data_IF_305586098948
#
_entry.id   IF_305586098948
#
_cell.length_a   1.000
_cell.length_b   1.000
_cell.length_c   1.000
_cell.angle_alpha   90.00
_cell.angle_beta   90.00
_cell.angle_gamma   90.00
#
_symmetry.space_group_name_H-M   'P 1'
#
loop_
_entity.id
_entity.type
_entity.pdbx_description
1 polymer ?
#
# COMPACT_ATOMS: atom_id res chain seq x y z
N UNK A 1 -5.93 -65.51 -22.06
CA UNK A 1 -5.09 -66.66 -21.36
C UNK A 1 -4.42 -67.56 -22.14
N UNK A 2 -3.49 -67.91 -21.20
CA UNK A 2 -2.62 -68.93 -21.97
C UNK A 2 -3.56 -70.26 -21.78
N UNK A 3 -3.46 -70.87 -23.20
CA UNK A 3 -4.43 -72.26 -23.62
C UNK A 3 -2.81 -72.96 -22.85
N UNK A 4 -2.97 -73.87 -21.62
CA UNK A 4 -2.12 -74.78 -21.15
C UNK A 4 -1.90 -76.08 -21.61
N UNK A 5 -3.05 -76.51 -21.92
CA UNK A 5 -3.38 -77.96 -23.02
C UNK A 5 -3.05 -77.64 -23.68
N UNK A 6 -3.31 -76.74 -24.58
CA UNK A 6 -2.75 -76.67 -26.37
C UNK A 6 -1.70 -76.68 -26.07
N UNK A 7 -0.60 -76.43 -25.34
CA UNK A 7 0.89 -76.44 -24.92
C UNK A 7 1.55 -77.31 -24.72
N UNK A 8 0.72 -78.38 -23.76
CA UNK A 8 1.08 -79.47 -23.87
C UNK A 8 1.04 -80.03 -24.30
N UNK A 9 -0.03 -80.38 -25.65
CA UNK A 9 -0.27 -80.87 -26.33
C UNK A 9 0.62 -80.73 -27.57
N UNK A 10 1.10 -80.06 -28.17
CA UNK A 10 1.93 -79.04 -28.75
C UNK A 10 3.61 -79.74 -28.57
N UNK A 11 4.11 -79.63 -27.34
CA UNK A 11 5.35 -79.88 -26.94
C UNK A 11 5.21 -81.91 -27.10
N UNK A 12 4.32 -82.34 -26.42
CA UNK A 12 4.40 -83.77 -26.49
C UNK A 12 4.46 -84.70 -28.35
N UNK A 13 3.56 -83.34 -29.36
CA UNK A 13 3.70 -83.60 -30.69
C UNK A 13 5.25 -83.50 -30.84
N UNK A 14 5.93 -82.37 -30.51
CA UNK A 14 7.31 -82.27 -30.68
C UNK A 14 8.15 -83.47 -30.38
N UNK A 15 7.62 -84.64 -29.53
CA UNK A 15 8.92 -85.30 -28.82
C UNK A 15 8.94 -85.17 -27.12
N UNK A 16 8.53 -84.74 -26.68
CA UNK A 16 9.00 -84.41 -24.85
C UNK A 16 7.88 -85.44 -24.78
N UNK A 17 8.03 -86.16 -23.68
CA UNK A 17 7.60 -87.34 -22.75
C UNK A 17 5.89 -86.23 -22.22
N UNK A 18 4.93 -86.67 -21.68
CA UNK A 18 4.30 -86.24 -20.56
C UNK A 18 4.46 -85.11 -19.31
N UNK A 19 4.96 -85.97 -19.06
CA UNK A 19 5.71 -84.82 -17.76
C UNK A 19 6.64 -84.30 -18.19
N UNK A 20 7.79 -84.13 -18.68
CA UNK A 20 8.50 -82.97 -19.42
C UNK A 20 7.95 -82.05 -20.08
N UNK A 21 6.83 -82.15 -20.80
CA UNK A 21 5.74 -80.82 -21.22
C UNK A 21 5.08 -80.10 -20.15
N UNK A 22 4.61 -81.02 -18.79
CA UNK A 22 3.65 -80.47 -17.83
C UNK A 22 4.70 -79.62 -17.31
N UNK A 23 6.10 -80.16 -17.16
CA UNK A 23 6.66 -79.65 -16.33
C UNK A 23 7.25 -78.45 -16.86
N UNK A 24 7.30 -78.14 -18.23
CA UNK A 24 8.23 -76.68 -19.14
C UNK A 24 6.92 -76.00 -18.75
N UNK A 25 6.05 -76.28 -19.07
CA UNK A 25 4.62 -75.46 -19.33
C UNK A 25 4.70 -74.84 -18.00
N UNK A 26 4.27 -75.62 -16.94
CA UNK A 26 4.24 -74.99 -15.48
C UNK A 26 5.77 -73.95 -15.05
N UNK A 27 6.77 -74.25 -14.96
CA UNK A 27 7.90 -73.66 -15.16
C UNK A 27 7.66 -72.38 -15.87
N UNK A 28 7.01 -72.16 -16.80
CA UNK A 28 6.85 -71.13 -18.10
C UNK A 28 5.65 -69.97 -17.23
N UNK A 29 4.65 -70.88 -17.15
CA UNK A 29 3.34 -70.68 -16.58
C UNK A 29 3.24 -69.76 -15.07
N UNK A 30 4.43 -70.36 -13.75
CA UNK A 30 5.09 -69.82 -12.72
C UNK A 30 6.05 -68.30 -12.85
N UNK A 31 6.71 -68.63 -13.81
CA UNK A 31 7.88 -67.65 -14.09
C UNK A 31 6.84 -66.16 -15.04
N UNK A 32 5.79 -66.64 -15.53
CA UNK A 32 4.56 -65.37 -16.20
C UNK A 32 3.79 -64.78 -15.18
N UNK A 33 3.38 -65.56 -13.96
CA UNK A 33 2.21 -65.17 -13.06
C UNK A 33 3.47 -64.33 -12.43
N UNK A 34 4.92 -64.69 -12.00
CA UNK A 34 5.91 -64.36 -10.93
C UNK A 34 5.58 -62.85 -11.66
N UNK A 35 6.38 -62.59 -12.95
CA UNK A 35 6.96 -61.25 -13.62
C UNK A 35 5.90 -60.40 -14.32
N UNK A 36 4.77 -60.56 -14.23
CA UNK A 36 4.15 -59.97 -15.25
C UNK A 36 2.65 -59.60 -14.36
N UNK A 37 1.90 -58.07 -14.58
CA UNK A 37 0.78 -57.72 -14.43
C UNK A 37 -0.11 -58.42 -14.76
N UNK A 38 -1.00 -58.96 -14.43
CA UNK A 38 -2.17 -59.33 -15.35
C UNK A 38 -3.16 -57.70 -15.61
N UNK A 39 -4.15 -58.68 -16.48
CA UNK A 39 -5.09 -57.42 -17.00
C UNK A 39 -5.86 -56.80 -16.04
N UNK A 40 -5.80 -57.29 -14.80
CA UNK A 40 -6.54 -56.97 -13.27
C UNK A 40 -5.97 -55.97 -12.55
N UNK A 41 -4.32 -56.22 -12.95
CA UNK A 41 -3.66 -55.47 -12.04
C UNK A 41 -3.49 -54.04 -12.82
N UNK A 42 -3.78 -54.27 -13.78
CA UNK A 42 -3.41 -53.20 -15.05
C UNK A 42 -5.00 -52.04 -15.16
N UNK A 43 -5.85 -52.84 -14.66
CA UNK A 43 -7.28 -52.20 -14.30
C UNK A 43 -7.07 -51.56 -13.05
N UNK A 44 -6.66 -51.93 -12.46
CA UNK A 44 -6.31 -51.56 -10.56
C UNK A 44 -5.77 -50.68 -10.54
N UNK A 45 -4.61 -50.17 -11.17
CA UNK A 45 -3.46 -49.42 -11.47
C UNK A 45 -4.40 -48.40 -12.19
N UNK A 46 -4.79 -48.45 -13.29
CA UNK A 46 -6.01 -47.59 -13.83
C UNK A 46 -7.38 -46.91 -12.85
N UNK A 47 -7.22 -47.48 -12.79
CA UNK A 47 -8.61 -46.83 -11.44
C UNK A 47 -7.78 -46.53 -10.11
N UNK A 48 -7.11 -46.87 -9.56
CA UNK A 48 -6.34 -45.92 -8.51
C UNK A 48 -5.58 -44.58 -8.84
N UNK A 49 -5.07 -44.68 -10.22
CA UNK A 49 -4.70 -43.16 -10.65
C UNK A 49 -5.96 -42.50 -11.16
N UNK A 50 -6.87 -42.73 -11.63
CA UNK A 50 -7.75 -41.97 -11.97
C UNK A 50 -8.82 -41.62 -10.47
N UNK A 51 -8.53 -42.04 -9.68
CA UNK A 51 -8.95 -41.59 -8.10
C UNK A 51 -7.76 -40.64 -7.98
N UNK A 52 -6.89 -40.33 -7.84
CA UNK A 52 -5.45 -40.07 -7.09
C UNK A 52 -5.90 -38.08 -8.34
N UNK A 53 -5.93 -38.89 -9.49
CA UNK A 53 -5.91 -37.69 -10.44
C UNK A 53 -7.31 -36.82 -10.23
N UNK A 54 -8.52 -37.42 -9.76
CA UNK A 54 -9.47 -36.71 -9.21
C UNK A 54 -9.60 -35.89 -7.58
N UNK A 55 -8.95 -36.61 -7.08
CA UNK A 55 -8.08 -35.76 -5.29
C UNK A 55 -7.48 -34.45 -5.56
N UNK A 56 -6.54 -35.09 -6.87
CA UNK A 56 -5.24 -33.89 -7.04
C UNK A 56 -6.55 -32.73 -7.94
N UNK A 57 -7.37 -32.92 -8.52
CA UNK A 57 -8.53 -31.62 -9.27
C UNK A 57 -9.09 -30.88 -8.39
N UNK A 58 -9.54 -31.92 -7.23
CA UNK A 58 -10.32 -31.66 -6.41
C UNK A 58 -9.68 -30.41 -5.25
N UNK A 59 -8.37 -30.77 -5.04
CA UNK A 59 -7.59 -29.99 -3.90
C UNK A 59 -7.04 -29.44 -4.66
N UNK A 60 -6.63 -28.91 -6.06
CA UNK A 60 -6.24 -27.59 -6.82
C UNK A 60 -7.17 -26.55 -6.87
N UNK A 61 -8.85 -27.27 -6.87
CA UNK A 61 -9.79 -26.41 -7.16
C UNK A 61 -10.10 -25.73 -5.76
N UNK A 62 -10.22 -25.71 -4.46
CA UNK A 62 -9.85 -26.21 -2.95
C UNK A 62 -8.35 -24.48 -2.73
N UNK A 63 -7.75 -24.71 -3.05
CA UNK A 63 -6.31 -23.99 -3.15
C UNK A 63 -6.84 -22.55 -3.74
N UNK A 64 -7.39 -23.02 -5.02
CA UNK A 64 -7.77 -21.75 -6.07
C UNK A 64 -8.89 -20.91 -5.28
N UNK A 65 -9.62 -21.53 -5.01
CA UNK A 65 -10.91 -20.69 -4.03
C UNK A 65 -10.21 -20.08 -2.68
N UNK A 66 -9.46 -20.62 -1.64
CA UNK A 66 -9.20 -19.86 -0.93
C UNK A 66 -8.21 -18.69 -1.03
N UNK A 67 -7.09 -18.95 -2.23
CA UNK A 67 -6.11 -17.59 -2.76
C UNK A 67 -7.24 -16.69 -2.87
N UNK A 68 -8.93 -17.20 -3.98
CA UNK A 68 -9.66 -15.91 -4.60
C UNK A 68 -10.15 -15.20 -3.13
N UNK A 69 -10.40 -15.95 -2.07
CA UNK A 69 -10.99 -15.12 -0.59
C UNK A 69 -9.87 -14.99 -0.36
N UNK A 70 -8.62 -15.18 -0.03
CA UNK A 70 -7.24 -14.48 0.74
C UNK A 70 -7.09 -13.11 -0.12
N UNK A 71 -7.25 -13.48 -1.95
CA UNK A 71 -6.85 -12.13 -2.13
C UNK A 71 -8.08 -10.86 -2.50
N UNK A 72 -9.38 -11.68 -2.06
CA UNK A 72 -10.18 -10.91 -2.04
C UNK A 72 -10.24 -9.76 -0.36
N UNK A 73 -10.30 -10.51 0.74
CA UNK A 73 -9.51 -10.02 2.09
C UNK A 73 -8.80 -8.86 2.22
N UNK A 74 -7.53 -9.42 1.60
CA UNK A 74 -6.02 -7.93 1.04
C UNK A 74 -6.78 -6.74 0.91
N UNK A 75 -7.62 -7.11 -0.65
CA UNK A 75 -8.33 -5.77 -1.40
C UNK A 75 -8.99 -5.22 -0.45
N UNK A 76 -9.89 -5.80 0.31
CA UNK A 76 -10.72 -5.32 1.44
C UNK A 76 -9.93 -4.32 2.07
N UNK A 77 -8.97 -4.72 3.12
CA UNK A 77 -7.75 -4.41 3.90
C UNK A 77 -7.16 -3.31 3.50
N UNK A 78 -6.37 -3.14 1.97
CA UNK A 78 -6.14 -2.10 1.19
C UNK A 78 -6.90 -0.54 1.00
N UNK A 79 -8.49 -0.94 0.85
CA UNK A 79 -9.18 -0.18 0.80
C UNK A 79 -9.73 0.80 1.65
N UNK A 80 -9.29 -0.33 3.41
CA UNK A 80 -9.73 0.36 4.60
C UNK A 80 -8.67 1.29 4.66
N UNK A 81 -7.50 0.48 4.21
CA UNK A 81 -6.34 1.68 4.85
C UNK A 81 -6.25 3.17 3.88
N UNK A 82 -6.39 2.63 2.83
CA UNK A 82 -6.25 4.18 1.97
C UNK A 82 -7.64 5.20 2.29
N UNK A 83 -8.43 4.12 2.91
CA UNK A 83 -9.22 5.42 3.36
C UNK A 83 -9.14 6.28 4.71
N UNK A 84 -8.31 5.35 5.36
CA UNK A 84 -8.10 5.99 6.67
C UNK A 84 -6.52 6.81 6.48
N UNK A 85 -5.93 6.73 5.65
CA UNK A 85 -4.78 7.88 5.38
C UNK A 85 -5.34 8.75 4.57
N UNK A 86 -6.43 8.56 3.90
CA UNK A 86 -7.33 9.55 3.62
C UNK A 86 -7.78 10.98 4.02
N UNK A 87 -8.26 10.14 5.11
CA UNK A 87 -8.72 11.15 6.33
C UNK A 87 -7.95 11.35 7.40
N UNK A 88 -6.82 11.09 7.52
CA UNK A 88 -5.60 11.45 8.22
C UNK A 88 -5.08 12.64 7.82
N UNK A 89 -4.71 12.84 5.98
CA UNK A 89 -4.39 13.80 5.51
C UNK A 89 -5.26 14.83 5.25
N UNK A 90 -6.68 14.77 5.14
CA UNK A 90 -7.71 15.86 5.25
C UNK A 90 -7.46 16.55 6.62
N UNK A 91 -7.23 16.15 7.62
CA UNK A 91 -7.30 16.21 9.04
C UNK A 91 -6.06 17.32 9.15
N UNK A 92 -4.92 16.34 8.84
CA UNK A 92 -3.49 17.38 8.67
C UNK A 92 -3.76 18.43 8.04
N UNK A 93 -4.28 18.91 6.61
CA UNK A 93 -4.44 19.86 5.84
C UNK A 93 -5.29 20.75 6.31
N UNK A 94 -6.57 20.46 6.78
CA UNK A 94 -7.42 21.46 7.92
C UNK A 94 -6.80 21.72 9.06
N UNK A 95 -5.41 21.00 9.73
CA UNK A 95 -4.84 21.72 10.98
C UNK A 95 -3.52 22.55 10.03
N UNK A 96 -3.48 22.52 9.27
CA UNK A 96 -2.27 23.53 8.39
C UNK A 96 -2.92 24.91 8.22
N UNK A 97 -3.74 24.69 7.46
CA UNK A 97 -4.82 25.65 6.95
C UNK A 97 -5.39 26.71 8.07
N UNK A 98 -5.40 26.23 9.64
CA UNK A 98 -5.71 26.65 11.14
C UNK A 98 -4.85 27.24 11.60
N UNK A 99 -3.88 26.71 11.33
CA UNK A 99 -2.05 27.22 11.81
C UNK A 99 -1.91 28.31 10.77
N UNK A 100 -1.80 28.14 9.47
CA UNK A 100 -1.69 29.27 9.10
C UNK A 100 -3.01 30.64 8.73
N UNK A 101 -4.03 30.77 9.37
CA UNK A 101 -5.28 31.62 9.39
C UNK A 101 -4.37 32.24 10.94
N UNK A 102 -4.63 31.38 11.98
CA UNK A 102 -3.69 31.51 13.08
C UNK A 102 -2.58 32.89 12.86
N UNK A 103 -1.56 32.25 12.26
CA UNK A 103 0.24 33.24 12.05
C UNK A 103 -0.45 34.43 11.16
N UNK A 104 -1.33 34.58 10.01
CA UNK A 104 -1.69 35.59 9.40
C UNK A 104 -2.40 36.64 10.11
N UNK A 105 -3.36 36.16 11.24
CA UNK A 105 -4.26 36.74 11.89
C UNK A 105 -2.77 37.63 13.02
N UNK A 106 -1.85 37.29 13.88
CA UNK A 106 -0.70 37.36 14.61
C UNK A 106 -0.13 38.52 13.59
N UNK A 107 0.44 38.29 12.22
CA UNK A 107 1.02 39.18 11.81
C UNK A 107 0.48 40.90 11.26
N UNK A 108 -1.10 40.30 10.49
CA UNK A 108 -1.27 41.50 10.72
C UNK A 108 -1.82 42.41 12.29
N UNK A 109 -2.00 41.61 13.22
CA UNK A 109 -2.41 42.42 14.44
C UNK A 109 -0.97 43.24 15.07
N UNK A 110 0.54 42.55 14.35
CA UNK A 110 1.66 42.96 15.10
C UNK A 110 1.71 44.19 13.84
N UNK A 111 1.57 44.29 12.75
CA UNK A 111 1.50 45.08 11.31
C UNK A 111 0.91 46.64 12.06
N UNK A 112 -0.38 46.14 12.60
CA UNK A 112 -1.55 47.50 13.14
C UNK A 112 -0.99 48.29 14.07
N UNK A 113 0.23 47.34 15.28
CA UNK A 113 0.69 47.88 16.62
C UNK A 113 1.87 48.61 15.93
N UNK A 114 2.35 48.35 14.79
CA UNK A 114 3.87 48.96 14.46
C UNK A 114 3.24 50.40 13.81
N UNK A 115 2.10 50.27 12.82
CA UNK A 115 1.63 51.14 11.87
C UNK A 115 1.16 52.72 13.00
N UNK A 116 0.48 51.85 14.21
CA UNK A 116 -0.18 52.81 15.64
C UNK A 116 1.24 53.47 16.06
N UNK A 117 2.15 52.47 16.76
CA UNK A 117 3.38 52.98 16.83
C UNK A 117 3.87 54.50 15.94
N UNK A 118 4.27 53.98 14.95
CA UNK A 118 4.65 55.02 13.86
C UNK A 118 3.51 56.58 13.76
N UNK A 119 2.53 56.19 13.72
CA UNK A 119 1.53 57.13 13.56
C UNK A 119 1.97 58.07 14.81
N UNK A 120 1.80 57.60 16.21
CA UNK A 120 1.77 58.74 17.40
C UNK A 120 3.42 59.02 17.13
N UNK A 121 4.33 58.76 16.73
CA UNK A 121 5.85 58.98 16.61
C UNK A 121 5.51 60.41 15.63
N UNK A 122 5.34 60.00 14.35
CA UNK A 122 5.12 60.97 13.40
C UNK A 122 4.43 62.10 14.22
N UNK A 123 3.11 62.01 15.02
CA UNK A 123 2.26 63.00 15.96
C UNK A 123 2.97 63.52 16.61
N UNK A 124 4.50 63.04 17.25
CA UNK A 124 5.41 63.60 18.47
C UNK A 124 6.16 64.67 17.59
N UNK A 125 6.70 64.19 16.30
CA UNK A 125 7.59 64.63 15.29
C UNK A 125 7.04 66.22 15.27
N UNK A 126 5.93 65.94 14.52
CA UNK A 126 5.45 67.03 14.15
C UNK A 126 4.40 68.24 14.80
N UNK A 127 4.13 67.90 16.40
CA UNK A 127 4.45 69.07 17.30
C UNK A 127 5.42 69.11 18.16
N UNK A 128 6.51 68.36 18.25
CA UNK A 128 7.46 69.22 18.32
C UNK A 128 7.95 70.43 17.42
N UNK A 129 8.22 70.15 15.99
CA UNK A 129 8.25 71.28 15.29
C UNK A 129 7.47 72.34 15.20
N UNK A 130 6.28 72.04 15.44
CA UNK A 130 5.27 73.41 15.62
C UNK A 130 5.51 74.04 17.05
N UNK A 131 6.00 73.76 17.71
CA UNK A 131 6.64 74.14 19.19
C UNK A 131 7.63 75.08 18.68
N UNK A 132 8.59 74.07 18.38
CA UNK A 132 9.71 74.94 17.86
C UNK A 132 9.80 76.29 16.95
N UNK A 133 8.73 75.98 16.10
CA UNK A 133 8.35 77.04 14.89
C UNK A 133 7.61 78.26 15.88
N UNK A 134 6.64 77.73 16.77
CA UNK A 134 6.33 79.04 17.74
C UNK A 134 7.06 79.85 19.10
N UNK A 135 8.31 79.22 19.28
CA UNK A 135 9.14 79.58 19.87
C UNK A 135 9.52 81.19 19.32
N UNK A 136 10.38 80.15 17.80
CA UNK A 136 11.23 81.19 16.83
C UNK A 136 10.45 82.15 16.30
N UNK A 137 8.73 82.60 16.16
CA UNK A 137 7.91 83.41 15.62
C UNK A 137 7.80 84.11 17.14
N UNK A 138 7.75 83.53 17.83
CA UNK A 138 7.49 84.44 19.59
C UNK A 138 8.66 85.47 19.48
N UNK A 139 10.08 84.54 19.82
CA UNK A 139 11.21 85.43 19.96
C UNK A 139 11.26 86.54 18.90
N UNK A 140 11.04 86.50 17.10
CA UNK A 140 10.96 87.36 16.54
C UNK A 140 10.25 88.79 16.95
N UNK A 141 8.63 88.27 17.25
CA UNK A 141 7.93 89.08 17.33
C UNK A 141 8.48 90.27 18.40
N UNK A 142 8.74 89.38 19.66
CA UNK A 142 9.95 89.96 21.20
C UNK A 142 10.63 90.96 20.64
N UNK A 143 11.78 90.44 19.64
CA UNK A 143 12.63 91.73 19.36
C UNK A 143 12.20 92.51 18.44
N UNK A 144 10.86 92.57 17.69
CA UNK A 144 10.38 94.05 16.45
C UNK A 144 9.63 94.44 17.57
N UNK A 145 9.11 94.08 18.66
CA UNK A 145 8.20 94.92 19.48
C UNK A 145 9.22 96.35 20.41
N UNK A 146 10.50 95.31 20.67
CA UNK A 146 11.35 95.81 21.51
C UNK A 146 11.97 97.00 20.75
N UNK A 147 12.65 97.01 19.12
CA UNK A 147 13.22 97.73 18.11
C UNK A 147 11.90 98.96 18.11
N UNK A 148 10.53 98.72 18.26
CA UNK A 148 9.75 99.60 17.62
C UNK A 148 9.81 100.86 18.91
N UNK A 149 9.45 99.78 20.48
CA UNK A 149 9.96 100.78 21.28
C UNK A 149 10.95 102.02 21.68
N UNK A 150 12.28 101.46 21.38
CA UNK A 150 13.04 102.06 21.53
C UNK A 150 13.09 103.07 20.32
N UNK A 151 12.94 103.09 19.00
CA UNK A 151 12.32 104.12 18.41
C UNK A 151 11.78 105.17 18.69
N UNK A 152 10.46 105.09 19.10
CA UNK A 152 9.66 105.73 19.88
C UNK A 152 9.97 106.82 21.12
N UNK A 153 11.28 105.90 21.39
CA UNK A 153 11.78 106.78 22.90
C UNK A 153 12.61 108.01 22.47
N UNK A 154 13.21 108.51 21.44
CA UNK A 154 14.03 108.96 20.51
C UNK A 154 13.46 109.92 19.93
#
# INVERSE_FOLDING_TARGET
MINALKYTEDLESAGFTPEQAKSSVKIWMDLMNDNFATKSDLRQGEISLRSDMKEMESAIRSDMKEMENSIRSDMKEMENSIRSDMKEMENSIRSDMKEMEGSIRSDMTDMNHSLSSDIKDLRRDVQGEFHKMTIKLGSLMAIGIGLISVLNKV
#
